data_IF_667905549362
#
_entry.id   IF_667905549362
#
_cell.length_a   1.000
_cell.length_b   1.000
_cell.length_c   1.000
_cell.angle_alpha   90.00
_cell.angle_beta   90.00
_cell.angle_gamma   90.00
#
_symmetry.space_group_name_H-M   'P 1'
#
loop_
_entity.id
_entity.type
_entity.pdbx_description
1 polymer ?
#
# COMPACT_ATOMS: atom_id res chain seq x y z
N UNK A 1 14.53 -31.32 -24.45
CA UNK A 1 14.38 -30.34 -23.74
C UNK A 1 13.13 -29.84 -23.85
N UNK A 2 12.27 -30.38 -22.51
CA UNK A 2 11.13 -29.75 -22.63
C UNK A 2 10.95 -28.27 -22.49
N UNK A 3 10.56 -27.08 -22.57
CA UNK A 3 10.43 -26.02 -22.75
C UNK A 3 9.24 -25.59 -21.84
N UNK A 4 9.04 -26.04 -20.67
CA UNK A 4 7.90 -25.59 -19.85
C UNK A 4 7.50 -24.13 -19.91
N UNK A 5 6.35 -24.22 -20.58
CA UNK A 5 5.99 -23.06 -20.76
C UNK A 5 4.95 -22.64 -19.39
N UNK A 6 5.35 -21.69 -18.52
CA UNK A 6 4.41 -21.08 -17.19
C UNK A 6 3.50 -20.40 -18.25
N UNK A 7 2.15 -20.98 -17.78
CA UNK A 7 1.15 -19.57 -18.57
C UNK A 7 1.83 -18.69 -17.12
N UNK A 8 2.27 -17.55 -17.92
CA UNK A 8 2.54 -15.99 -17.19
C UNK A 8 0.67 -14.97 -17.02
N UNK A 9 0.13 -15.59 -17.67
CA UNK A 9 -1.31 -15.00 -17.49
C UNK A 9 -1.74 -15.57 -16.38
N UNK A 10 -1.48 -16.76 -15.71
CA UNK A 10 -2.18 -17.11 -14.29
C UNK A 10 -1.31 -16.63 -13.13
N UNK A 11 -0.04 -15.97 -13.66
CA UNK A 11 0.47 -15.25 -12.07
C UNK A 11 0.06 -14.33 -12.24
N UNK A 12 0.37 -12.90 -13.66
CA UNK A 12 -0.63 -11.65 -13.10
C UNK A 12 -2.06 -11.47 -12.68
N UNK A 13 -2.67 -12.49 -12.92
CA UNK A 13 -3.92 -12.06 -12.16
C UNK A 13 -3.92 -12.29 -10.85
N UNK A 14 -2.75 -13.42 -10.47
CA UNK A 14 -2.35 -13.88 -8.70
C UNK A 14 -2.15 -12.55 -7.87
N UNK A 15 -1.25 -12.17 -8.57
CA UNK A 15 -0.26 -10.84 -8.06
C UNK A 15 -1.08 -9.79 -8.04
N UNK A 16 -2.39 -8.85 -9.24
CA UNK A 16 -3.00 -8.04 -8.85
C UNK A 16 -4.03 -8.40 -7.79
N UNK A 17 -4.51 -9.58 -7.55
CA UNK A 17 -5.56 -10.29 -6.19
C UNK A 17 -4.50 -10.33 -4.84
N UNK A 18 -3.61 -10.42 -4.97
CA UNK A 18 -2.54 -10.18 -3.48
C UNK A 18 -2.02 -8.84 -3.46
N UNK A 19 -1.70 -7.79 -4.10
CA UNK A 19 -1.85 -6.30 -4.21
C UNK A 19 -3.33 -5.90 -3.62
N UNK A 20 -4.50 -6.00 -3.91
CA UNK A 20 -5.26 -5.92 -3.58
C UNK A 20 -5.60 -6.12 -2.34
N UNK A 21 -5.64 -7.81 -1.88
CA UNK A 21 -5.28 -8.06 -0.24
C UNK A 21 -4.63 -6.90 0.62
N UNK A 22 -3.12 -7.08 0.44
CA UNK A 22 -2.05 -6.69 0.77
C UNK A 22 -2.48 -5.41 1.31
N UNK A 23 -2.82 -4.45 0.01
CA UNK A 23 -3.27 -2.97 0.24
C UNK A 23 -4.48 -2.90 1.31
N UNK A 24 -5.85 -3.63 0.92
CA UNK A 24 -6.71 -3.69 1.71
C UNK A 24 -6.27 -4.16 3.25
N UNK A 25 -5.91 -5.00 3.15
CA UNK A 25 -5.13 -5.31 4.96
C UNK A 25 -4.48 -4.21 6.02
N UNK A 26 -3.67 -3.42 5.10
CA UNK A 26 -2.81 -2.63 5.36
C UNK A 26 -3.51 -1.04 5.82
N UNK A 27 -4.72 -1.07 4.74
CA UNK A 27 -5.52 0.10 5.12
C UNK A 27 -6.35 0.04 6.40
N UNK A 28 -7.05 -1.40 6.33
CA UNK A 28 -7.66 -1.80 7.64
C UNK A 28 -6.85 -2.00 8.86
N UNK A 29 -5.56 -2.35 8.83
CA UNK A 29 -4.68 -2.16 10.10
C UNK A 29 -4.41 -0.57 10.57
N UNK A 30 -3.76 0.10 9.74
CA UNK A 30 -4.22 1.70 10.32
C UNK A 30 -5.07 2.16 10.88
N UNK A 31 -6.43 1.84 10.03
CA UNK A 31 -7.50 2.58 10.65
C UNK A 31 -8.07 1.85 11.86
N UNK A 32 -7.97 0.85 12.21
CA UNK A 32 -8.47 0.04 13.50
C UNK A 32 -7.13 0.70 14.31
N UNK A 33 -5.64 0.49 14.06
CA UNK A 33 -4.85 1.01 15.21
C UNK A 33 -5.36 2.36 15.40
N UNK A 34 -5.29 3.48 14.68
CA UNK A 34 -5.68 4.50 15.02
C UNK A 34 -6.59 4.55 16.07
N UNK A 35 -7.62 4.40 15.65
CA UNK A 35 -8.99 4.37 16.21
C UNK A 35 -9.04 3.94 17.55
N UNK A 36 -8.00 2.62 17.62
CA UNK A 36 -7.93 1.73 18.77
C UNK A 36 -7.20 2.75 20.08
N UNK A 37 -6.28 3.11 19.29
CA UNK A 37 -5.31 4.28 19.63
C UNK A 37 -6.04 5.09 21.21
N UNK A 38 -6.89 5.94 19.94
CA UNK A 38 -7.80 6.79 20.74
C UNK A 38 -8.48 6.50 21.33
N UNK A 39 -9.23 5.45 21.17
CA UNK A 39 -9.94 4.75 22.74
C UNK A 39 -9.20 4.61 23.90
N UNK A 40 -8.20 3.62 23.47
CA UNK A 40 -7.30 3.53 24.99
C UNK A 40 -6.94 4.60 25.57
N UNK A 41 -6.96 5.98 25.15
CA UNK A 41 -6.22 7.35 25.21
C UNK A 41 -7.61 8.24 26.12
N UNK A 42 -8.58 7.56 25.86
CA UNK A 42 -9.97 8.18 25.78
C UNK A 42 -9.61 9.40 25.10
N UNK A 43 -9.39 9.39 24.52
CA UNK A 43 -8.63 11.00 23.32
C UNK A 43 -10.02 11.77 23.06
N UNK A 44 -10.16 12.77 22.32
CA UNK A 44 -11.30 13.94 21.96
C UNK A 44 -11.41 13.03 20.58
N UNK A 45 -12.79 12.92 20.17
CA UNK A 45 -12.85 12.97 18.41
C UNK A 45 -11.99 13.37 17.40
N UNK A 46 -11.66 14.96 18.17
CA UNK A 46 -10.47 15.28 17.08
C UNK A 46 -9.24 14.55 16.78
N UNK A 47 -9.03 14.19 18.36
CA UNK A 47 -7.32 13.44 18.57
C UNK A 47 -7.34 12.00 18.02
N UNK A 48 -8.80 11.39 18.23
CA UNK A 48 -8.82 10.33 17.19
C UNK A 48 -8.63 10.35 15.65
N UNK A 49 -9.58 11.36 15.40
CA UNK A 49 -9.64 11.40 13.62
C UNK A 49 -8.05 11.73 13.84
N UNK A 50 -7.33 12.60 14.61
CA UNK A 50 -5.67 12.85 13.78
C UNK A 50 -4.94 11.27 13.89
N UNK A 51 -5.27 10.71 14.76
CA UNK A 51 -4.50 9.22 14.88
C UNK A 51 -5.06 8.21 13.97
N UNK A 52 -6.66 8.81 13.49
CA UNK A 52 -6.73 7.33 12.03
C UNK A 52 -6.25 8.15 10.87
N UNK A 53 -5.79 9.28 10.58
CA UNK A 53 -5.15 9.68 9.56
C UNK A 53 -4.70 9.13 8.37
N UNK A 54 -3.67 8.38 9.10
CA UNK A 54 -2.45 7.51 8.34
C UNK A 54 -3.86 6.28 7.56
N UNK A 55 -4.88 5.59 8.38
CA UNK A 55 -5.87 4.81 7.74
C UNK A 55 -6.49 5.49 6.96
N UNK A 56 -6.89 6.56 7.06
CA UNK A 56 -7.77 7.00 6.13
C UNK A 56 -6.63 7.31 4.45
N UNK A 57 -5.61 8.23 4.70
CA UNK A 57 -5.16 8.09 3.40
C UNK A 57 -4.49 6.34 2.83
N UNK A 58 -4.16 5.58 3.41
CA UNK A 58 -4.34 3.66 3.04
C UNK A 58 -5.06 3.36 2.71
N UNK A 59 -6.63 3.98 3.20
CA UNK A 59 -7.69 3.51 2.09
C UNK A 59 -7.67 4.59 1.12
N UNK A 60 -7.73 5.36 0.80
CA UNK A 60 -7.77 6.50 -0.26
C UNK A 60 -6.74 5.76 -1.67
N UNK A 61 -5.23 5.82 -0.98
CA UNK A 61 -4.51 5.17 -1.83
C UNK A 61 -4.70 3.54 -2.44
N UNK A 62 -5.40 3.02 -1.72
CA UNK A 62 -5.74 1.66 -1.86
C UNK A 62 -7.32 1.44 -3.09
N UNK A 63 -7.87 2.27 -2.55
CA UNK A 63 -8.92 2.30 -3.76
C UNK A 63 -8.77 3.22 -4.93
N UNK A 64 -7.83 4.04 -4.87
CA UNK A 64 -6.74 4.79 -6.20
C UNK A 64 -5.96 3.32 -6.92
N UNK A 65 -5.50 2.75 -6.39
CA UNK A 65 -4.75 1.92 -7.29
C UNK A 65 -5.62 0.77 -7.58
N UNK A 66 -6.59 0.49 -6.90
CA UNK A 66 -8.18 -0.44 -7.62
C UNK A 66 -8.18 0.05 -8.99
N UNK A 67 -8.56 1.53 -8.88
CA UNK A 67 -8.88 2.22 -10.10
C UNK A 67 -8.14 2.40 -11.16
N UNK A 68 -6.88 2.68 -10.24
CA UNK A 68 -5.78 2.94 -10.85
C UNK A 68 -4.43 2.55 -11.20
N UNK A 69 -4.21 1.22 -11.18
CA UNK A 69 -3.07 0.45 -10.63
C UNK A 69 -1.99 1.31 -11.00
N UNK A 70 -1.30 2.04 -11.71
CA UNK A 70 -0.07 2.61 -11.89
C UNK A 70 0.06 3.77 -11.09
N UNK A 71 -0.99 4.63 -11.00
CA UNK A 71 -0.90 5.94 -10.48
C UNK A 71 -1.00 5.40 -8.73
N UNK A 72 -2.35 4.61 -8.40
CA UNK A 72 -1.96 4.13 -6.77
C UNK A 72 -1.33 3.38 -6.81
N UNK A 73 -0.21 2.63 -7.05
CA UNK A 73 0.60 1.70 -6.84
C UNK A 73 1.62 2.44 -6.52
N UNK A 74 2.26 3.87 -7.17
CA UNK A 74 2.72 4.72 -6.83
C UNK A 74 2.73 6.06 -6.00
N UNK A 75 1.29 5.60 -5.88
CA UNK A 75 0.86 6.35 -4.40
C UNK A 75 1.26 5.68 -3.17
N UNK A 76 0.80 4.22 -2.82
CA UNK A 76 1.07 3.56 -2.05
C UNK A 76 3.11 3.24 -2.00
N UNK A 77 3.75 3.67 -2.59
CA UNK A 77 5.08 3.24 -2.45
C UNK A 77 5.36 4.91 -2.27
N UNK A 78 5.05 5.99 -2.40
CA UNK A 78 5.28 7.52 -2.13
C UNK A 78 4.90 7.33 -0.54
N UNK A 79 3.82 6.73 -0.24
CA UNK A 79 3.64 6.94 1.32
C UNK A 79 4.41 5.67 2.05
N UNK A 80 4.51 4.58 1.43
CA UNK A 80 5.32 3.56 2.44
C UNK A 80 6.85 4.60 2.64
N UNK A 81 7.54 5.33 1.52
CA UNK A 81 8.43 5.69 1.55
C UNK A 81 8.73 7.06 2.87
N UNK A 82 7.90 7.87 2.83
CA UNK A 82 7.46 8.87 3.67
C UNK A 82 7.00 8.11 5.18
N UNK A 83 6.42 6.45 5.39
CA UNK A 83 6.23 6.13 6.99
C UNK A 83 7.88 5.60 7.79
N UNK A 84 8.17 5.23 6.19
CA UNK A 84 9.73 4.73 6.53
C UNK A 84 10.77 6.08 6.91
N UNK A 85 10.57 7.03 6.04
CA UNK A 85 11.34 8.22 6.74
C UNK A 85 10.60 9.19 7.80
N UNK A 86 9.48 8.73 8.27
CA UNK A 86 8.63 9.39 9.57
C UNK A 86 9.23 8.37 10.66
N UNK A 87 9.13 7.08 10.66
CA UNK A 87 9.83 6.05 11.28
C UNK A 87 11.31 6.01 12.10
N UNK A 88 12.21 6.03 10.99
CA UNK A 88 12.90 6.25 10.78
C UNK A 88 13.83 7.39 11.48
N UNK A 89 13.33 8.68 10.94
CA UNK A 89 13.52 9.81 12.16
C UNK A 89 13.51 9.54 13.97
N UNK A 90 12.19 8.69 14.11
CA UNK A 90 11.93 8.52 15.67
C UNK A 90 13.28 7.40 16.02
N UNK A 91 13.48 6.61 14.65
CA UNK A 91 14.89 5.27 15.22
C UNK A 91 15.57 5.66 15.36
N UNK A 92 16.31 6.57 14.99
CA UNK A 92 17.54 7.26 14.96
C UNK A 92 17.89 8.20 16.00
N UNK A 93 16.91 8.48 17.17
CA UNK A 93 16.46 9.64 18.26
C UNK A 93 16.65 8.84 19.20
N UNK A 94 16.00 7.54 19.19
CA UNK A 94 16.09 6.40 20.60
C UNK A 94 16.86 5.14 20.06
N UNK A 95 17.98 5.05 20.68
CA UNK A 95 19.25 4.29 20.08
C UNK A 95 18.81 2.80 20.51
N UNK A 96 18.49 2.14 19.53
CA UNK A 96 17.51 0.72 19.19
C UNK A 96 17.35 0.11 18.07
N UNK A 97 18.06 -1.24 17.88
CA UNK A 97 17.86 -2.03 16.48
C UNK A 97 16.28 -2.27 16.17
N UNK A 98 15.75 -2.35 17.70
CA UNK A 98 14.10 -2.39 17.51
C UNK A 98 13.87 -1.51 16.66
N UNK A 99 13.37 -0.21 16.65
CA UNK A 99 12.78 1.09 15.91
C UNK A 99 13.30 1.23 14.58
N UNK A 100 14.49 0.41 14.24
CA UNK A 100 14.66 -0.26 12.84
C UNK A 100 14.06 -1.24 12.32
N UNK A 101 13.66 -2.06 13.03
CA UNK A 101 13.09 -3.62 12.52
C UNK A 101 11.57 -2.93 12.06
N UNK A 102 11.11 -2.39 13.52
CA UNK A 102 9.95 -1.42 13.03
C UNK A 102 9.38 -0.62 11.47
N UNK A 103 10.48 0.26 11.49
CA UNK A 103 10.35 1.23 10.67
C UNK A 103 10.43 -0.02 9.01
N UNK A 104 11.32 -1.21 9.26
CA UNK A 104 11.00 -1.85 7.95
C UNK A 104 9.57 -2.93 7.90
N UNK A 105 9.02 -3.03 8.91
CA UNK A 105 8.31 -3.99 9.28
C UNK A 105 7.15 -2.89 8.51
N UNK A 106 6.56 -1.88 8.76
CA UNK A 106 5.70 -0.77 8.72
C UNK A 106 5.88 -0.18 7.00
N UNK A 107 6.87 -0.81 6.39
CA UNK A 107 7.08 -0.28 5.40
C UNK A 107 6.40 -1.35 3.72
N UNK A 108 7.06 -2.43 4.55
CA UNK A 108 6.97 -3.66 3.67
C UNK A 108 5.48 -3.63 2.97
N UNK A 109 4.24 -3.57 3.37
CA UNK A 109 3.04 -3.93 3.08
C UNK A 109 2.70 -2.62 2.20
N UNK A 110 3.10 -1.71 2.39
CA UNK A 110 2.94 -0.58 0.84
C UNK A 110 3.75 -0.77 -0.10
N UNK A 111 5.19 -1.11 0.14
CA UNK A 111 6.12 -1.50 -1.24
C UNK A 111 5.37 -2.61 -1.75
N UNK A 112 5.39 -3.62 -1.17
CA UNK A 112 4.50 -4.92 -1.66
C UNK A 112 3.80 -4.47 -2.66
N UNK A 113 2.76 -3.89 -1.73
CA UNK A 113 1.45 -3.76 -2.74
C UNK A 113 2.20 -3.09 -3.92
N UNK A 114 2.42 -1.66 -3.52
CA UNK A 114 3.19 -0.88 -4.75
C UNK A 114 3.37 -1.47 -5.80
N UNK A 115 4.31 -2.29 -5.51
CA UNK A 115 5.25 -3.08 -7.18
C UNK A 115 4.37 -3.62 -7.47
N UNK A 116 3.41 -4.73 -6.67
CA UNK A 116 2.84 -5.41 -7.76
C UNK A 116 1.60 -4.81 -8.34
N UNK A 117 0.73 -3.44 -7.79
CA UNK A 117 0.62 -2.92 -8.70
C UNK A 117 1.01 -1.99 -9.89
N UNK A 118 2.02 -1.70 -9.59
CA UNK A 118 3.16 -1.39 -11.17
C UNK A 118 3.45 -2.40 -11.87
N UNK A 119 3.69 -3.38 -11.97
CA UNK A 119 3.59 -4.37 -12.91
C UNK A 119 2.48 -5.27 -13.20
N UNK A 120 1.20 -4.46 -12.66
CA UNK A 120 -0.40 -4.84 -13.22
C UNK A 120 -0.82 -4.60 -14.52
N UNK A 121 -0.70 -5.66 -16.07
CA UNK A 121 -0.59 -5.18 -16.75
C UNK A 121 -2.12 -3.80 -16.84
N UNK A 122 -1.45 -2.48 -17.51
CA UNK A 122 -2.51 -1.54 -18.05
C UNK A 122 -3.74 -2.30 -18.59
N UNK A 123 -4.82 -2.07 -18.06
CA UNK A 123 -6.11 -2.60 -18.44
C UNK A 123 -6.50 -2.09 -19.60
N UNK A 124 -6.46 -2.09 -20.98
CA UNK A 124 -5.87 -1.61 -22.60
C UNK A 124 -7.41 -1.06 -23.15
N UNK A 125 -8.32 -0.44 -22.18
CA UNK A 125 -9.88 0.32 -22.36
C UNK A 125 -8.90 1.79 -23.39
N UNK A 126 -8.06 1.72 -23.53
CA UNK A 126 -7.72 3.08 -24.15
C UNK A 126 -6.97 3.14 -25.91
N UNK A 127 -7.03 1.22 -25.91
CA UNK A 127 -6.33 0.77 -27.41
C UNK A 127 -7.39 0.88 -28.11
N UNK A 128 -8.57 0.90 -28.18
CA UNK A 128 -10.12 1.05 -28.98
C UNK A 128 -10.16 2.32 -29.49
N UNK A 129 -9.68 3.38 -29.15
CA UNK A 129 -9.84 4.72 -30.29
C UNK A 129 -8.93 5.15 -31.50
N UNK A 130 -8.22 4.03 -32.14
CA UNK A 130 -7.71 4.35 -32.78
C UNK A 130 -8.63 4.93 -34.48
N UNK A 131 -9.11 5.84 -34.86
CA UNK A 131 -9.79 5.98 -36.28
C UNK A 131 -8.93 5.01 -37.10
N UNK A 132 -9.58 3.88 -38.33
CA UNK A 132 -8.92 3.37 -39.33
C UNK A 132 -9.18 4.38 -39.91
N UNK A 133 -7.69 4.86 -40.60
CA UNK A 133 -8.26 6.05 -42.06
C UNK A 133 -7.21 5.25 -42.73
#
# INVERSE_FOLDING_TARGET
MQHIHFPLWNVQHREAGLARAISACWAAFWTWFGFACGVAEFASFTDVLQQTVPGILFIGATALAWRFPREGGALLLALGIVVFGVYWNFATQQSGGAAMLTAVMLVGPPMLAGTLFLRAPEDHRTATMAPRH
#
